data_IF_299479845817
#
_entry.id   IF_299479845817
#
_cell.length_a   1.000
_cell.length_b   1.000
_cell.length_c   1.000
_cell.angle_alpha   90.00
_cell.angle_beta   90.00
_cell.angle_gamma   90.00
#
_symmetry.space_group_name_H-M   'P 1'
#
loop_
_entity.id
_entity.type
_entity.pdbx_description
1 polymer ?
#
# COMPACT_ATOMS: atom_id res chain seq x y z
N UNK A 1 -1.24 11.44 -3.71
CA UNK A 1 -0.60 9.97 -3.28
C UNK A 1 0.12 9.56 -2.14
N UNK A 2 0.83 10.86 -1.28
CA UNK A 2 1.05 10.57 0.15
C UNK A 2 0.23 10.78 1.17
N UNK A 3 -0.72 11.44 1.07
CA UNK A 3 -2.34 11.60 2.18
C UNK A 3 -3.03 10.94 1.61
N UNK A 4 -3.04 9.58 0.70
CA UNK A 4 -4.40 9.27 0.59
C UNK A 4 -4.19 7.61 1.43
N UNK A 5 -5.17 7.09 2.03
CA UNK A 5 -5.20 5.76 2.77
C UNK A 5 -5.52 4.29 1.61
N UNK A 6 -6.13 4.56 0.65
CA UNK A 6 -5.62 3.82 -0.47
C UNK A 6 -5.89 4.40 -1.55
N UNK A 7 -5.97 4.10 -3.10
CA UNK A 7 -5.88 4.00 -4.28
C UNK A 7 -6.91 3.33 -4.93
N UNK A 8 -7.72 4.21 -5.61
CA UNK A 8 -8.97 3.17 -6.43
C UNK A 8 -8.45 4.07 -8.27
N UNK A 9 -7.91 3.07 -9.18
CA UNK A 9 -8.25 3.78 -10.50
C UNK A 9 -9.16 2.80 -11.33
N UNK A 10 -9.93 3.43 -12.51
CA UNK A 10 -10.53 3.02 -13.29
C UNK A 10 -9.83 2.12 -14.49
N UNK A 11 -8.62 2.70 -14.65
CA UNK A 11 -7.37 2.03 -15.96
C UNK A 11 -6.31 1.69 -14.87
N UNK A 12 -5.54 0.54 -15.93
CA UNK A 12 -4.11 0.59 -15.43
C UNK A 12 -4.17 -1.05 -14.62
N UNK A 13 -2.64 -1.48 -14.84
CA UNK A 13 -2.97 -2.89 -13.94
C UNK A 13 -1.75 -2.69 -13.14
N UNK A 14 -1.91 -4.43 -12.51
CA UNK A 14 -0.58 -3.98 -11.39
C UNK A 14 0.63 -3.47 -11.54
N UNK A 15 1.16 -3.49 -13.52
CA UNK A 15 2.51 -2.52 -13.40
C UNK A 15 2.16 -0.87 -13.67
N UNK A 16 0.99 -0.42 -13.36
CA UNK A 16 1.15 0.71 -13.60
C UNK A 16 0.99 1.24 -12.58
N UNK A 17 1.96 2.90 -12.98
CA UNK A 17 2.16 3.71 -12.00
C UNK A 17 2.05 3.79 -10.93
N UNK A 18 0.33 4.37 -11.04
CA UNK A 18 -0.13 4.09 -9.50
C UNK A 18 -0.49 2.97 -8.90
N UNK A 19 -0.24 1.80 -9.13
CA UNK A 19 0.04 0.54 -8.43
C UNK A 19 1.64 0.32 -7.96
N UNK A 20 2.24 0.55 -8.41
CA UNK A 20 3.65 0.52 -8.19
C UNK A 20 4.08 1.82 -6.95
N UNK A 21 3.25 2.34 -6.76
CA UNK A 21 3.53 3.62 -5.73
C UNK A 21 2.50 3.55 -4.99
N UNK A 22 1.97 3.02 -5.19
CA UNK A 22 1.45 2.68 -3.55
C UNK A 22 1.24 1.30 -2.96
N UNK A 23 2.39 0.41 -3.83
CA UNK A 23 2.84 -0.99 -3.23
C UNK A 23 4.16 -0.37 -2.25
N UNK A 24 5.13 0.65 -2.70
CA UNK A 24 5.94 1.16 -2.53
C UNK A 24 5.70 1.86 -1.18
N UNK A 25 4.39 2.44 -0.89
CA UNK A 25 3.90 3.50 0.12
C UNK A 25 3.40 2.56 1.12
N UNK A 26 2.97 1.13 0.88
CA UNK A 26 2.45 0.33 1.74
C UNK A 26 0.59 0.76 1.87
N UNK A 27 0.27 1.33 1.05
CA UNK A 27 -1.20 1.99 0.76
C UNK A 27 -1.82 1.02 0.05
N UNK A 28 -2.92 0.20 0.03
CA UNK A 28 -4.07 -0.60 -0.79
C UNK A 28 -4.61 -0.27 -2.20
N UNK A 29 -4.43 -0.53 -3.06
CA UNK A 29 -4.41 -0.54 -4.63
C UNK A 29 -5.29 -1.71 -5.18
N UNK A 30 -6.82 -0.71 -5.24
CA UNK A 30 -7.50 -1.31 -6.99
C UNK A 30 -7.39 -0.82 -7.79
N UNK A 31 -6.85 -1.53 -8.71
CA UNK A 31 -6.37 -0.79 -10.08
C UNK A 31 -6.84 -1.54 -11.63
N UNK A 32 -7.73 -0.55 -12.43
CA UNK A 32 -8.15 -1.46 -13.78
C UNK A 32 -9.61 -1.52 -13.39
N UNK A 33 -10.46 -0.95 -12.34
CA UNK A 33 -11.73 -1.45 -12.10
C UNK A 33 -12.20 -0.04 -13.21
N UNK A 34 -12.70 -1.19 -14.38
CA UNK A 34 -13.88 -0.62 -15.46
C UNK A 34 -14.92 -0.29 -15.07
N UNK A 35 -15.78 -0.81 -14.07
CA UNK A 35 -16.83 -0.70 -13.80
C UNK A 35 -17.15 0.36 -12.83
N UNK A 36 -16.25 1.37 -13.11
CA UNK A 36 -15.88 2.95 -12.44
C UNK A 36 -16.58 3.76 -13.41
N UNK A 37 -17.98 4.47 -13.38
CA UNK A 37 -18.16 5.87 -14.27
C UNK A 37 -17.91 6.80 -13.33
N UNK A 38 -16.83 7.92 -14.02
CA UNK A 38 -16.17 8.53 -13.52
C UNK A 38 -17.14 10.11 -14.18
N UNK A 39 -18.06 10.68 -13.31
CA UNK A 39 -18.36 11.99 -13.46
C UNK A 39 -17.65 13.67 -13.06
N UNK A 40 -16.98 13.61 -13.37
CA UNK A 40 -15.63 14.53 -12.91
C UNK A 40 -16.22 16.03 -12.82
N UNK A 41 -17.21 16.22 -13.83
CA UNK A 41 -18.07 17.81 -13.50
C UNK A 41 -18.91 17.68 -12.59
N UNK A 42 -19.60 16.63 -12.13
CA UNK A 42 -20.80 16.61 -11.10
C UNK A 42 -20.04 16.26 -9.60
N UNK A 43 -19.07 15.96 -9.53
CA UNK A 43 -17.97 15.42 -8.33
C UNK A 43 -18.57 14.43 -7.94
N UNK A 44 -18.64 12.96 -9.09
CA UNK A 44 -18.96 11.95 -8.32
C UNK A 44 -18.60 10.75 -9.48
N UNK A 45 -18.53 10.06 -8.81
CA UNK A 45 -18.13 8.25 -9.65
C UNK A 45 -19.43 7.13 -8.94
N UNK A 46 -20.08 6.69 -9.68
CA UNK A 46 -20.65 5.27 -9.47
C UNK A 46 -20.11 4.06 -10.16
N UNK A 47 -20.48 3.31 -9.26
CA UNK A 47 -20.32 1.68 -9.47
C UNK A 47 -21.43 0.96 -9.30
N UNK A 48 -22.23 0.04 -9.90
CA UNK A 48 -23.30 -0.18 -9.72
C UNK A 48 -24.15 0.00 -9.85
N UNK A 49 -24.72 1.21 -10.49
CA UNK A 49 -25.23 2.39 -9.99
C UNK A 49 -25.53 2.72 -8.75
N UNK A 50 -24.80 3.05 -8.19
CA UNK A 50 -24.07 3.52 -6.57
C UNK A 50 -23.58 4.63 -6.61
N UNK A 51 -23.98 5.91 -6.17
CA UNK A 51 -23.21 7.09 -6.80
C UNK A 51 -22.48 7.35 -5.66
N UNK A 52 -20.92 7.94 -5.20
CA UNK A 52 -20.59 8.02 -4.21
C UNK A 52 -19.55 9.17 -4.62
N UNK A 53 -19.99 10.22 -3.57
CA UNK A 53 -18.84 12.21 -3.45
C UNK A 53 -18.21 11.71 -2.80
N UNK A 54 -17.71 13.15 -2.93
CA UNK A 54 -16.30 13.50 -1.93
C UNK A 54 -16.54 13.62 -0.69
N UNK A 55 -16.39 12.75 0.33
CA UNK A 55 -17.07 12.37 1.27
C UNK A 55 -17.67 10.79 2.01
N UNK A 56 -17.44 10.56 0.95
CA UNK A 56 -18.67 8.95 1.15
C UNK A 56 -17.42 7.89 1.43
N UNK A 57 -17.56 7.03 2.14
CA UNK A 57 -16.85 5.81 2.58
C UNK A 57 -16.69 4.84 1.84
N UNK A 58 -15.86 4.55 1.49
CA UNK A 58 -15.39 3.15 0.51
C UNK A 58 -14.23 2.44 1.30
N UNK A 59 -14.43 1.36 1.39
CA UNK A 59 -13.29 0.13 1.73
C UNK A 59 -12.96 -0.39 0.16
N UNK A 60 -11.59 -0.49 0.55
CA UNK A 60 -10.85 -1.64 -0.65
C UNK A 60 -10.24 -2.47 -0.13
N UNK A 61 -10.53 -3.71 -0.87
CA UNK A 61 -10.03 -5.22 -0.77
C UNK A 61 -8.61 -4.79 -1.76
N UNK A 62 -7.04 -5.06 -1.67
CA UNK A 62 -6.27 -5.06 -2.27
C UNK A 62 -5.75 -6.44 -2.88
N UNK A 63 -6.50 -7.31 -2.33
CA UNK A 63 -6.00 -8.77 -2.61
C UNK A 63 -6.99 -9.50 -3.70
N UNK A 64 -8.67 -8.83 -3.20
CA UNK A 64 -9.28 -9.90 -4.25
C UNK A 64 -9.73 -8.52 -5.15
N UNK A 65 -9.44 -7.43 -4.86
CA UNK A 65 -9.71 -6.04 -6.29
C UNK A 65 -11.57 -6.01 -5.96
N UNK A 66 -11.98 -6.18 -4.63
CA UNK A 66 -13.39 -5.96 -4.08
C UNK A 66 -13.43 -4.61 -3.63
N UNK A 67 -14.30 -3.56 -4.05
CA UNK A 67 -14.93 -2.67 -3.46
C UNK A 67 -16.05 -2.61 -2.89
N UNK A 68 -16.51 -2.29 -1.69
CA UNK A 68 -17.24 -2.08 -0.80
C UNK A 68 -17.71 -0.71 -0.16
N UNK A 69 -19.04 0.14 -0.59
CA UNK A 69 -19.79 0.87 -0.36
C UNK A 69 -19.93 1.57 1.53
N UNK A 70 -18.91 1.13 1.61
CA UNK A 70 -19.23 1.57 3.30
C UNK A 70 -17.66 1.17 4.21
N UNK A 71 -17.76 1.60 5.31
CA UNK A 71 -16.52 1.67 6.39
C UNK A 71 -16.22 -0.16 6.92
N UNK A 72 -15.41 -0.48 6.63
CA UNK A 72 -15.47 -2.12 7.10
C UNK A 72 -14.16 -1.86 8.19
N UNK A 73 -14.24 -2.79 9.02
CA UNK A 73 -13.17 -3.02 10.26
C UNK A 73 -11.81 -3.87 9.51
N UNK A 74 -10.99 -3.15 9.68
CA UNK A 74 -9.55 -3.40 8.96
C UNK A 74 -8.55 -3.68 10.06
N UNK A 75 -7.67 -5.07 9.84
CA UNK A 75 -6.59 -5.41 11.12
C UNK A 75 -5.53 -4.84 10.13
N UNK A 76 -4.13 -3.98 11.27
CA UNK A 76 -2.65 -4.07 10.95
C UNK A 76 -2.72 -5.40 10.43
N UNK A 77 -1.73 -5.36 9.19
CA UNK A 77 -0.64 -6.62 8.73
C UNK A 77 0.05 -6.84 10.11
N UNK A 78 0.18 -7.65 10.52
CA UNK A 78 0.91 -8.52 11.55
C UNK A 78 1.62 -9.65 11.10
N UNK A 79 2.73 -9.96 11.17
CA UNK A 79 3.46 -11.59 11.13
C UNK A 79 3.02 -11.98 12.61
N UNK A 80 2.03 -12.82 12.23
CA UNK A 80 1.55 -13.76 13.65
C UNK A 80 0.60 -15.13 13.41
N UNK A 81 0.57 -15.66 14.27
CA UNK A 81 -0.32 -17.37 13.94
C UNK A 81 0.59 -18.23 13.07
N UNK A 82 -0.26 -18.76 12.33
CA UNK A 82 0.59 -19.53 11.04
C UNK A 82 1.29 -19.13 10.21
N UNK A 83 1.40 -17.65 10.21
CA UNK A 83 2.18 -17.22 9.13
C UNK A 83 3.74 -16.94 9.45
N UNK A 84 3.37 -16.66 11.37
CA UNK A 84 4.74 -16.83 12.21
C UNK A 84 5.55 -17.78 12.19
N UNK A 85 5.25 -19.01 12.39
CA UNK A 85 5.12 -20.10 12.21
C UNK A 85 6.17 -20.64 11.38
N UNK A 86 5.12 -20.34 9.76
CA UNK A 86 5.84 -20.58 8.60
C UNK A 86 6.84 -20.19 8.28
N UNK A 87 7.03 -18.56 9.06
CA UNK A 87 8.49 -17.94 8.40
C UNK A 87 9.44 -18.33 9.79
N UNK A 88 8.98 -18.64 10.71
CA UNK A 88 10.53 -19.30 11.83
C UNK A 88 10.58 -20.75 11.07
N UNK A 89 10.24 -21.61 10.42
CA UNK A 89 10.71 -22.52 9.51
C UNK A 89 11.25 -21.79 8.40
N UNK A 90 11.09 -21.18 7.84
CA UNK A 90 11.57 -20.51 6.73
C UNK A 90 13.14 -20.20 7.17
N UNK A 91 13.19 -19.36 8.51
CA UNK A 91 14.27 -18.99 9.16
C UNK A 91 15.07 -20.11 9.41
N UNK A 92 14.88 -21.14 9.93
CA UNK A 92 15.80 -22.13 10.33
C UNK A 92 16.29 -22.81 9.09
N UNK A 93 15.98 -22.72 8.19
CA UNK A 93 16.17 -23.68 6.73
C UNK A 93 17.43 -22.49 5.82
N UNK A 94 16.95 -21.26 6.32
CA UNK A 94 17.56 -20.23 4.99
C UNK A 94 19.33 -20.04 5.81
N UNK A 95 19.89 -19.84 4.59
CA UNK A 95 21.10 -19.11 4.66
C UNK A 95 21.31 -18.33 4.37
N UNK A 96 20.91 -17.60 3.67
CA UNK A 96 20.70 -16.43 3.05
C UNK A 96 20.22 -15.13 3.91
N UNK A 97 21.11 -14.07 4.42
CA UNK A 97 20.10 -12.80 4.90
C UNK A 97 19.18 -12.51 4.40
N UNK A 98 18.04 -11.67 4.56
CA UNK A 98 17.02 -11.08 4.07
C UNK A 98 16.97 -9.06 4.59
N UNK A 99 17.22 -8.90 3.40
CA UNK A 99 17.79 -7.36 3.42
C UNK A 99 16.89 -6.76 2.82
N UNK A 100 16.36 -5.57 2.89
CA UNK A 100 14.91 -4.29 2.79
C UNK A 100 15.71 -3.41 2.22
N UNK A 101 14.88 -2.54 1.64
CA UNK A 101 15.22 -1.16 1.29
C UNK A 101 14.68 0.04 2.02
N UNK A 102 15.61 0.70 2.81
CA UNK A 102 14.85 1.29 3.80
C UNK A 102 15.54 3.24 3.43
N UNK A 103 14.49 4.18 3.29
CA UNK A 103 15.06 5.33 3.04
C UNK A 103 14.71 6.31 4.14
N UNK A 104 13.62 5.74 5.67
CA UNK A 104 13.76 6.60 6.43
C UNK A 104 13.87 5.92 7.67
N UNK A 105 13.81 6.25 9.04
CA UNK A 105 14.11 6.20 10.39
C UNK A 105 12.78 5.03 9.97
N UNK A 106 11.67 5.45 9.82
CA UNK A 106 10.24 4.93 10.00
C UNK A 106 10.19 3.60 9.11
N UNK A 107 11.07 3.59 8.14
CA UNK A 107 10.82 2.07 7.05
C UNK A 107 11.80 1.34 7.23
N UNK A 108 13.35 1.66 8.36
CA UNK A 108 13.99 1.11 8.69
C UNK A 108 13.73 0.15 9.93
N UNK A 109 12.56 0.85 10.75
CA UNK A 109 11.94 0.11 11.73
C UNK A 109 10.51 -0.64 11.86
N UNK A 110 10.06 -0.31 10.53
CA UNK A 110 8.77 -1.30 10.00
C UNK A 110 9.75 -2.60 9.52
N UNK A 111 11.06 -2.10 8.88
CA UNK A 111 11.53 -3.49 8.29
C UNK A 111 11.83 -4.53 9.39
N UNK A 112 12.20 -3.95 10.33
CA UNK A 112 13.10 -4.60 11.28
C UNK A 112 11.75 -5.24 11.91
N UNK A 113 10.70 -4.69 12.18
CA UNK A 113 9.37 -5.59 12.68
C UNK A 113 9.07 -6.51 12.55
N UNK A 114 9.12 -6.67 10.41
CA UNK A 114 9.13 -7.35 9.76
C UNK A 114 9.93 -8.60 9.77
N UNK A 115 11.12 -8.69 10.56
CA UNK A 115 12.07 -9.45 10.44
C UNK A 115 13.42 -9.38 9.36
N UNK A 116 13.26 -8.21 8.95
CA UNK A 116 14.26 -7.82 8.01
C UNK A 116 16.06 -7.72 8.92
N UNK A 117 16.81 -8.61 8.42
CA UNK A 117 18.54 -8.66 8.62
C UNK A 117 19.37 -7.66 8.80
N UNK A 118 18.67 -6.89 7.69
CA UNK A 118 19.90 -5.61 7.50
C UNK A 118 19.05 -4.34 6.38
N UNK A 119 19.35 -3.67 6.02
CA UNK A 119 19.54 -2.47 5.05
C UNK A 119 20.14 -2.98 3.33
N UNK A 120 19.30 -2.55 2.18
CA UNK A 120 19.96 -3.69 1.44
C UNK A 120 20.28 -1.74 0.58
N UNK A 121 19.25 -1.70 0.90
CA UNK A 121 19.54 -0.08 -0.29
C UNK A 121 18.82 1.03 0.49
N UNK A 122 19.64 2.49 0.48
CA UNK A 122 19.15 3.39 1.35
C UNK A 122 19.12 4.87 -0.08
N UNK A 123 18.11 5.40 -0.55
CA UNK A 123 18.52 6.68 -1.46
C UNK A 123 18.88 7.52 -0.84
N UNK A 124 19.93 8.05 -0.60
CA UNK A 124 20.15 9.11 0.54
C UNK A 124 19.38 10.67 -0.25
N UNK A 125 19.53 10.85 -1.91
CA UNK A 125 18.84 11.40 -2.47
C UNK A 125 17.76 11.84 -2.06
N UNK A 126 16.02 11.06 -1.40
CA UNK A 126 15.43 10.80 -1.01
C UNK A 126 15.70 11.80 0.71
N UNK A 127 16.62 11.72 1.09
CA UNK A 127 16.43 12.23 2.81
C UNK A 127 17.03 13.90 2.39
N UNK A 128 17.28 14.17 1.41
CA UNK A 128 17.91 15.51 1.14
C UNK A 128 16.43 16.51 0.61
N UNK A 129 15.46 15.72 0.39
CA UNK A 129 13.96 16.38 0.00
C UNK A 129 12.60 16.22 0.88
N UNK A 130 13.39 15.74 1.97
CA UNK A 130 12.37 15.51 3.31
C UNK A 130 12.57 16.69 4.43
N UNK A 131 11.63 17.84 4.13
CA UNK A 131 11.32 18.58 5.59
C UNK A 131 12.26 19.45 5.11
N UNK A 132 12.61 19.92 6.13
CA UNK A 132 13.27 21.47 5.38
C UNK A 132 15.02 21.51 5.53
N UNK A 133 15.13 20.34 5.33
CA UNK A 133 16.98 19.86 4.99
C UNK A 133 17.67 20.39 4.16
N UNK A 134 16.70 20.95 2.98
CA UNK A 134 17.28 21.86 1.99
C UNK A 134 16.68 23.33 2.09
N UNK A 135 17.22 24.28 2.59
CA UNK A 135 16.69 25.85 2.47
C UNK A 135 17.89 26.46 1.63
#
# INVERSE_FOLDING_TARGET
MHVSQGILTVRGGMTSHAAVVARGMGACCVSGCGDINMHDDEGYFEIDGVKYHRGDWISLDGSTGNIYGSAIKTVPASISGDFERFMNWADERRTLKVRTNADTPHDAKQAHEFGAQGIGLVRTEHMFFEGDRIK
#
